data_IF_751534838566
#
_entry.id   IF_751534838566
#
_cell.length_a   1.000
_cell.length_b   1.000
_cell.length_c   1.000
_cell.angle_alpha   90.00
_cell.angle_beta   90.00
_cell.angle_gamma   90.00
#
_symmetry.space_group_name_H-M   'P 1'
#
loop_
_entity.id
_entity.type
_entity.pdbx_description
1 polymer ?
#
# COMPACT_ATOMS: atom_id res chain seq x y z
N UNK A 1 -0.36 15.67 -16.35
CA UNK A 1 0.12 14.84 -16.35
C UNK A 1 0.72 13.38 -15.99
N UNK A 2 -0.54 12.33 -15.65
CA UNK A 2 0.07 11.08 -15.27
C UNK A 2 1.06 10.71 -16.36
N UNK A 3 2.15 10.27 -15.12
CA UNK A 3 2.21 9.44 -14.21
C UNK A 3 2.92 10.31 -13.24
N UNK A 4 2.02 10.33 -12.00
CA UNK A 4 2.74 10.77 -10.51
C UNK A 4 3.72 9.73 -9.89
N UNK A 5 4.63 10.22 -9.23
CA UNK A 5 4.99 8.95 -8.56
C UNK A 5 5.44 9.49 -6.64
N UNK A 6 4.75 8.84 -5.67
CA UNK A 6 5.50 9.40 -4.68
C UNK A 6 6.41 8.50 -4.09
N UNK A 7 7.44 8.86 -3.27
CA UNK A 7 8.28 7.93 -2.68
C UNK A 7 8.60 8.17 -1.15
N UNK A 8 8.27 7.74 0.11
CA UNK A 8 7.84 8.17 1.01
C UNK A 8 6.62 8.74 1.74
N UNK A 9 5.61 9.24 0.69
CA UNK A 9 4.73 9.57 0.25
C UNK A 9 4.81 11.43 -0.09
N UNK A 10 5.86 11.48 -0.39
CA UNK A 10 6.68 12.78 -0.98
C UNK A 10 6.95 12.60 -2.26
N UNK A 11 6.19 13.88 -3.15
CA UNK A 11 6.60 13.95 -3.92
C UNK A 11 7.70 13.42 -5.09
N UNK A 12 8.31 12.58 -5.67
CA UNK A 12 8.95 12.04 -6.17
C UNK A 12 9.57 12.71 -7.57
N UNK A 13 10.37 13.64 -7.48
CA UNK A 13 10.65 14.24 -8.79
C UNK A 13 11.40 13.35 -9.71
N UNK A 14 11.41 13.13 -10.88
CA UNK A 14 11.34 11.88 -11.91
C UNK A 14 12.92 12.74 -12.30
N UNK A 15 13.76 11.60 -12.48
CA UNK A 15 14.75 11.94 -13.49
C UNK A 15 14.54 10.72 -14.51
N UNK A 16 14.99 10.96 -15.66
CA UNK A 16 14.69 10.50 -16.77
C UNK A 16 14.39 8.98 -16.68
N UNK A 17 14.92 8.79 -15.91
CA UNK A 17 14.74 6.82 -15.93
C UNK A 17 14.27 5.95 -14.29
N UNK A 18 14.26 7.35 -13.32
CA UNK A 18 13.61 6.02 -12.09
C UNK A 18 15.51 5.93 -11.83
N UNK A 19 16.10 6.16 -12.04
CA UNK A 19 17.65 5.20 -11.46
C UNK A 19 17.98 4.96 -10.40
N UNK A 20 17.46 6.03 -9.50
CA UNK A 20 17.84 6.02 -7.86
C UNK A 20 16.95 5.61 -7.45
N UNK A 21 15.78 5.09 -7.71
CA UNK A 21 14.48 4.65 -6.44
C UNK A 21 14.51 3.46 -5.75
N UNK A 22 15.85 2.53 -6.43
CA UNK A 22 16.06 1.39 -5.63
C UNK A 22 17.18 1.85 -4.06
N UNK A 23 18.02 3.12 -4.67
CA UNK A 23 19.11 3.57 -3.53
C UNK A 23 18.05 4.56 -2.38
N UNK A 24 17.14 4.99 -2.78
CA UNK A 24 16.42 5.78 -2.14
C UNK A 24 15.78 5.40 -1.01
N UNK A 25 14.99 3.75 -1.70
CA UNK A 25 13.88 2.94 -0.28
C UNK A 25 15.02 2.35 -0.12
N UNK A 26 16.32 2.08 -0.25
CA UNK A 26 17.28 1.10 0.51
C UNK A 26 17.49 2.46 1.41
N UNK A 27 17.65 3.53 1.82
CA UNK A 27 18.27 4.70 2.80
C UNK A 27 16.75 4.49 3.46
N UNK A 28 15.45 4.61 3.09
CA UNK A 28 14.59 4.63 4.18
C UNK A 28 14.54 3.30 4.72
N UNK A 29 14.82 2.52 3.90
CA UNK A 29 14.75 1.36 4.58
C UNK A 29 15.90 0.83 5.89
N UNK A 30 16.85 1.29 5.83
CA UNK A 30 18.18 1.85 6.91
C UNK A 30 17.76 2.69 7.98
N UNK A 31 16.61 3.63 8.03
CA UNK A 31 16.18 4.20 9.70
C UNK A 31 15.28 3.66 9.76
N UNK A 32 15.33 3.88 11.38
CA UNK A 32 14.38 2.75 12.33
C UNK A 32 12.77 3.54 12.26
N UNK A 33 11.96 2.41 12.06
CA UNK A 33 10.48 2.92 11.69
C UNK A 33 10.13 4.01 13.28
N UNK A 34 8.97 4.75 12.82
CA UNK A 34 8.90 5.58 13.44
C UNK A 34 7.16 5.23 14.17
N UNK A 35 6.54 3.96 13.24
CA UNK A 35 5.78 3.39 14.09
C UNK A 35 5.80 1.75 13.76
N UNK A 36 5.28 0.78 14.98
CA UNK A 36 5.78 -0.73 14.73
C UNK A 36 4.14 -1.03 13.96
N UNK A 37 4.05 -1.66 12.89
CA UNK A 37 3.21 -2.37 12.55
C UNK A 37 3.15 -3.75 12.52
N UNK A 38 1.77 -4.30 13.30
CA UNK A 38 1.70 -6.25 13.16
C UNK A 38 0.40 -5.52 11.94
N UNK A 39 0.45 -6.77 10.92
CA UNK A 39 -0.69 -7.52 10.18
C UNK A 39 -0.93 -9.41 10.87
N UNK A 40 -1.93 -9.35 10.16
CA UNK A 40 -2.87 -10.74 10.34
C UNK A 40 -3.84 -10.63 8.99
N UNK A 41 -3.66 -11.97 8.60
CA UNK A 41 -4.65 -12.18 7.07
C UNK A 41 -5.16 -13.73 7.41
N UNK A 42 -6.90 -13.63 6.88
CA UNK A 42 -7.12 -14.91 7.35
C UNK A 42 -8.34 -15.16 5.63
N UNK A 43 -7.67 -15.88 4.79
CA UNK A 43 -8.25 -15.93 2.75
C UNK A 43 -8.97 -17.26 3.18
N UNK A 44 -9.85 -17.06 2.75
CA UNK A 44 -11.43 -17.94 2.31
C UNK A 44 -11.33 -17.80 0.97
N UNK A 45 -12.17 -18.45 0.73
CA UNK A 45 -12.44 -19.28 -0.99
C UNK A 45 -13.09 -18.02 -1.50
N UNK A 46 -13.54 -16.61 -1.19
CA UNK A 46 -14.50 -16.05 -1.38
C UNK A 46 -13.98 -14.81 -0.85
N UNK A 47 -13.38 -14.86 0.43
CA UNK A 47 -12.98 -13.36 0.68
C UNK A 47 -11.60 -13.51 1.58
N UNK A 48 -11.23 -12.11 1.77
CA UNK A 48 -10.11 -12.24 2.78
C UNK A 48 -10.27 -10.94 3.99
N UNK A 49 -10.26 -11.60 5.11
CA UNK A 49 -9.99 -10.73 6.38
C UNK A 49 -8.53 -10.17 6.80
N UNK A 50 -8.29 -8.99 6.89
CA UNK A 50 -7.47 -8.42 7.47
C UNK A 50 -7.52 -7.86 8.53
N UNK A 51 -6.46 -7.85 9.59
CA UNK A 51 -6.25 -7.25 10.47
C UNK A 51 -4.89 -6.39 10.40
N UNK A 52 -5.18 -5.48 10.93
CA UNK A 52 -3.92 -4.72 11.23
C UNK A 52 -3.88 -3.50 12.79
N UNK A 53 -2.73 -3.92 13.81
CA UNK A 53 -2.35 -3.12 15.02
C UNK A 53 -1.34 -2.27 14.08
N UNK A 54 -1.11 -0.94 15.04
CA UNK A 54 -0.46 -0.29 14.69
C UNK A 54 -0.01 0.49 15.93
N UNK A 55 1.02 0.83 16.66
CA UNK A 55 1.63 1.46 17.46
C UNK A 55 2.68 2.83 17.02
N UNK A 56 2.27 4.02 17.34
CA UNK A 56 2.90 5.09 17.14
C UNK A 56 3.46 5.89 18.47
N UNK A 57 4.72 5.41 18.85
CA UNK A 57 5.11 5.84 20.38
C UNK A 57 5.52 7.74 20.51
N UNK A 58 5.78 8.18 19.28
CA UNK A 58 6.30 9.93 19.56
C UNK A 58 4.76 10.46 19.45
N UNK A 59 4.07 11.26 20.59
CA UNK A 59 3.20 12.12 20.61
C UNK A 59 3.07 13.16 19.17
N UNK A 60 3.97 13.31 19.04
CA UNK A 60 4.20 14.80 17.85
C UNK A 60 3.87 14.11 16.73
N UNK A 61 3.60 12.72 16.47
CA UNK A 61 3.20 11.86 15.64
C UNK A 61 1.99 11.40 15.03
N UNK A 62 1.16 11.79 16.49
CA UNK A 62 -0.61 10.78 16.48
C UNK A 62 -1.27 11.67 15.48
N UNK A 63 -1.21 12.16 15.21
CA UNK A 63 -2.33 13.05 13.94
C UNK A 63 -1.64 12.16 12.66
N UNK A 64 -0.78 10.99 12.63
CA UNK A 64 -0.80 9.90 11.71
C UNK A 64 -1.98 9.25 11.11
N UNK A 65 -2.33 8.62 10.21
CA UNK A 65 -3.16 7.66 9.94
C UNK A 65 -2.72 6.10 9.61
N UNK A 66 -3.58 4.95 10.33
CA UNK A 66 -3.29 4.01 9.45
C UNK A 66 -4.43 3.91 8.45
N UNK A 67 -3.45 3.25 7.15
CA UNK A 67 -3.99 2.54 5.92
C UNK A 67 -3.73 1.15 5.85
N UNK A 68 -4.90 0.28 5.41
CA UNK A 68 -4.96 -0.82 4.55
C UNK A 68 -5.06 -0.89 2.94
N UNK A 69 -4.34 -0.89 2.66
CA UNK A 69 -4.48 -1.30 0.87
C UNK A 69 -4.40 -3.17 0.67
N UNK A 70 -5.62 -3.40 -0.22
CA UNK A 70 -5.31 -4.88 -0.88
C UNK A 70 -4.89 -4.13 -2.40
N UNK A 71 -4.39 -5.35 -2.88
CA UNK A 71 -4.23 -4.62 -4.26
C UNK A 71 -3.87 -5.87 -4.86
N UNK A 72 -3.92 -6.13 -6.62
CA UNK A 72 -3.85 -7.31 -7.47
C UNK A 72 -2.63 -6.94 -8.52
N UNK A 73 -1.56 -8.03 -8.32
CA UNK A 73 -0.67 -8.29 -9.08
C UNK A 73 -1.34 -9.25 -10.85
N UNK A 74 -0.36 -8.84 -11.72
CA UNK A 74 -0.27 -9.74 -12.63
C UNK A 74 -1.67 -9.69 -13.58
N UNK A 75 -2.44 -8.12 -13.65
CA UNK A 75 -3.38 -7.88 -14.44
C UNK A 75 -3.03 -7.85 -15.61
N UNK A 76 -3.36 -8.07 -16.61
CA UNK A 76 -3.37 -8.35 -18.13
C UNK A 76 -4.93 -7.85 -19.02
N UNK A 77 -4.33 -6.66 -19.61
CA UNK A 77 -5.35 -6.05 -20.87
C UNK A 77 -5.02 -6.01 -21.82
N UNK A 78 -6.00 -6.84 -22.87
CA UNK A 78 -5.42 -6.99 -24.43
C UNK A 78 -6.06 -5.78 -24.92
N UNK A 79 -5.54 -4.72 -25.36
CA UNK A 79 -5.93 -3.55 -25.98
C UNK A 79 -6.43 -4.31 -27.43
N UNK A 80 -8.08 -3.98 -27.43
CA UNK A 80 -8.70 -4.27 -29.11
C UNK A 80 -8.56 -2.91 -29.84
N UNK A 81 -8.03 -1.80 -29.60
CA UNK A 81 -8.27 -0.93 -30.31
C UNK A 81 -7.86 0.23 -30.19
N UNK A 82 -7.34 1.48 -31.20
CA UNK A 82 -6.36 2.87 -30.77
C UNK A 82 -4.64 2.29 -31.14
N UNK A 83 -4.04 3.37 -30.77
CA UNK A 83 -2.54 3.56 -31.18
C UNK A 83 -1.94 2.19 -30.27
N UNK A 84 -2.57 1.87 -29.51
CA UNK A 84 -2.02 0.57 -28.88
C UNK A 84 -2.71 -1.10 -28.72
N UNK A 85 -3.14 -0.93 -30.34
CA UNK A 85 -3.98 -2.05 -30.72
C UNK A 85 -3.48 -2.84 -30.83
N UNK A 86 -3.57 -4.60 -30.67
CA UNK A 86 -2.83 -5.50 -30.32
C UNK A 86 -1.82 -5.66 -29.50
N UNK A 87 -1.65 -4.48 -28.65
CA UNK A 87 -0.62 -4.66 -27.50
C UNK A 87 -1.39 -5.36 -26.13
N UNK A 88 -0.38 -6.14 -25.22
CA UNK A 88 -0.97 -6.39 -23.85
C UNK A 88 -0.21 -5.84 -22.82
N UNK A 89 -0.94 -4.83 -22.62
CA UNK A 89 -0.71 -4.17 -21.09
C UNK A 89 -0.79 -4.90 -19.81
N UNK A 90 0.60 -5.40 -19.14
CA UNK A 90 0.60 -5.95 -17.79
C UNK A 90 0.90 -5.12 -16.70
N UNK A 91 -0.04 -5.01 -15.52
CA UNK A 91 -0.09 -3.69 -14.51
C UNK A 91 0.20 -4.83 -13.31
N UNK A 92 0.74 -4.12 -12.61
CA UNK A 92 1.10 -4.82 -10.73
C UNK A 92 1.12 -3.39 -10.03
N UNK A 93 0.58 -4.02 -8.84
CA UNK A 93 0.24 -3.29 -7.55
C UNK A 93 -0.96 -2.59 -7.82
N UNK A 94 -1.97 -2.73 -8.45
CA UNK A 94 -3.23 -2.08 -8.60
C UNK A 94 -4.57 -2.21 -7.33
N UNK A 95 -4.39 -1.58 -6.87
CA UNK A 95 -5.06 -0.85 -5.37
C UNK A 95 -6.85 -1.57 -5.80
N UNK A 96 -7.37 -2.65 -5.51
CA UNK A 96 -8.58 -3.30 -5.94
C UNK A 96 -9.53 -2.32 -4.34
N UNK A 97 -9.16 -1.95 -2.90
CA UNK A 97 -9.59 -1.51 -1.86
C UNK A 97 -9.09 -0.99 -1.32
N UNK A 98 -9.21 -0.17 -0.53
CA UNK A 98 -8.66 1.24 0.41
C UNK A 98 -9.38 1.44 1.42
N UNK A 99 -8.71 1.22 2.48
CA UNK A 99 -9.10 1.48 3.90
C UNK A 99 -9.49 3.13 4.28
N UNK A 100 -11.08 3.18 4.82
CA UNK A 100 -11.03 4.80 5.32
C UNK A 100 -9.70 4.72 6.72
N UNK A 101 -9.40 5.98 6.54
CA UNK A 101 -7.67 5.94 7.34
C UNK A 101 -8.66 6.12 9.23
N UNK A 102 -7.90 5.07 9.96
CA UNK A 102 -7.81 5.39 11.64
C UNK A 102 -6.66 5.23 12.13
N UNK A 103 -7.30 6.81 12.99
CA UNK A 103 -6.32 7.49 13.51
C UNK A 103 -6.11 6.73 14.85
N UNK A 104 -4.43 6.92 15.87
CA UNK A 104 -4.49 6.58 16.87
C UNK A 104 -5.00 6.81 17.83
N UNK A 105 -4.92 6.38 19.22
CA UNK A 105 -5.47 7.00 20.39
C UNK A 105 -5.04 7.53 20.93
N UNK A 106 -5.22 8.11 22.35
CA UNK A 106 -4.31 8.75 23.23
C UNK A 106 -2.57 8.23 23.64
N UNK A 107 -2.77 7.22 23.34
CA UNK A 107 -1.87 6.07 23.97
C UNK A 107 -0.78 5.51 22.46
N UNK A 108 -1.41 5.70 21.34
CA UNK A 108 -0.40 6.07 19.75
C UNK A 108 -1.01 4.72 19.43
N UNK A 109 -1.84 3.93 20.07
CA UNK A 109 -1.79 2.48 19.23
C UNK A 109 -3.37 2.50 18.03
N UNK A 110 -3.21 2.26 17.38
CA UNK A 110 -4.83 1.85 16.10
C UNK A 110 -4.52 0.55 15.75
N UNK A 111 -5.68 0.20 15.57
CA UNK A 111 -6.43 -1.21 15.35
C UNK A 111 -7.39 -0.97 14.28
N UNK A 112 -7.19 -1.79 13.06
CA UNK A 112 -8.16 -1.88 11.65
C UNK A 112 -8.60 -2.88 11.25
N UNK A 113 -9.53 -3.23 11.12
CA UNK A 113 -9.89 -4.27 10.18
C UNK A 113 -10.69 -4.05 8.69
N UNK A 114 -10.48 -4.87 7.79
CA UNK A 114 -10.43 -4.91 6.77
C UNK A 114 -11.12 -6.14 6.04
N UNK A 115 -12.44 -6.42 5.39
CA UNK A 115 -12.85 -7.62 5.49
C UNK A 115 -13.68 -7.37 3.87
N UNK A 116 -12.98 -8.24 2.86
CA UNK A 116 -13.77 -7.84 1.33
C UNK A 116 -13.68 -9.22 0.72
N UNK A 117 -14.76 -9.23 0.41
CA UNK A 117 -15.61 -10.34 -1.10
C UNK A 117 -14.74 -10.14 -1.89
N UNK A 118 -14.55 -11.33 -2.83
CA UNK A 118 -13.58 -10.99 -4.02
C UNK A 118 -14.89 -10.54 -4.93
N UNK A 119 -14.17 -9.65 -5.81
CA UNK A 119 -14.96 -9.68 -7.14
C UNK A 119 -15.07 -10.74 -8.15
N UNK A 120 -15.59 -10.67 -8.74
CA UNK A 120 -16.40 -12.22 -9.98
C UNK A 120 -14.75 -12.10 -11.31
N UNK A 121 -13.93 -11.11 -11.56
CA UNK A 121 -12.45 -10.83 -12.14
C UNK A 121 -11.03 -10.78 -11.60
N UNK A 122 -11.45 -10.96 -9.57
CA UNK A 122 -9.91 -10.80 -9.10
C UNK A 122 -9.35 -12.21 -9.46
N UNK A 123 -8.11 -12.10 -9.47
CA UNK A 123 -7.41 -14.04 -9.19
C UNK A 123 -7.10 -13.78 -7.68
N UNK A 124 -7.76 -14.37 -7.13
CA UNK A 124 -7.41 -14.20 -5.20
C UNK A 124 -5.83 -14.44 -5.00
N UNK A 125 -4.83 -15.50 -5.69
CA UNK A 125 -3.72 -15.78 -6.11
C UNK A 125 -2.59 -14.47 -6.01
N UNK A 126 -3.02 -13.69 -6.89
CA UNK A 126 -2.38 -12.26 -6.82
C UNK A 126 -3.17 -11.17 -5.75
N UNK A 127 -3.51 -11.51 -4.96
CA UNK A 127 -4.49 -10.22 -3.97
C UNK A 127 -3.26 -10.60 -2.97
N UNK A 128 -2.58 -9.03 -2.56
CA UNK A 128 -2.09 -8.87 -1.75
C UNK A 128 -2.23 -7.75 -0.92
N UNK A 129 -1.78 -7.53 0.41
CA UNK A 129 -1.94 -6.40 1.26
C UNK A 129 -0.76 -5.79 1.79
N UNK A 130 -0.89 -4.55 1.50
CA UNK A 130 0.06 -3.39 2.12
C UNK A 130 -1.04 -2.50 3.46
N UNK A 131 -0.05 -2.08 4.47
CA UNK A 131 -0.65 -1.92 5.39
C UNK A 131 0.77 -0.50 5.72
N UNK A 132 -0.18 0.78 5.93
CA UNK A 132 1.36 2.02 6.17
C UNK A 132 0.69 3.04 7.44
N UNK A 133 1.27 3.47 7.58
CA UNK A 133 1.07 4.32 8.91
C UNK A 133 1.92 6.06 8.27
N UNK A 134 0.78 6.78 7.78
CA UNK A 134 1.50 8.12 7.27
C UNK A 134 0.80 9.54 7.92
N UNK A 135 1.70 9.96 7.83
CA UNK A 135 0.75 11.22 8.60
C UNK A 135 0.33 12.42 7.75
N UNK A 136 -0.95 12.77 8.39
CA UNK A 136 -2.22 13.04 7.39
C UNK A 136 -1.55 14.48 6.44
N UNK A 137 -0.57 15.61 7.62
CA UNK A 137 -0.84 16.77 6.50
C UNK A 137 0.43 16.55 5.82
N UNK A 138 1.57 15.84 5.83
CA UNK A 138 3.04 16.15 5.03
C UNK A 138 3.09 14.79 4.32
N UNK A 139 2.38 13.83 4.08
CA UNK A 139 2.39 12.29 3.47
C UNK A 139 3.19 11.59 4.12
N UNK A 140 4.15 12.16 4.81
CA UNK A 140 5.38 10.89 5.23
C UNK A 140 4.75 9.89 5.49
N UNK A 141 5.19 8.60 4.68
CA UNK A 141 4.86 7.73 5.64
C UNK A 141 6.19 7.44 6.93
N UNK A 142 4.96 6.93 8.13
CA UNK A 142 6.00 6.59 9.53
C UNK A 142 7.05 5.10 9.23
N UNK A 143 6.07 3.89 8.89
CA UNK A 143 6.23 2.75 8.74
C UNK A 143 5.41 2.28 7.32
N UNK A 144 6.06 1.59 6.41
CA UNK A 144 4.78 0.39 5.64
C UNK A 144 5.26 -1.12 6.35
N UNK A 145 4.58 -1.88 5.94
CA UNK A 145 4.48 -3.19 5.69
C UNK A 145 3.53 -4.06 4.87
N UNK A 146 3.86 -5.03 3.73
CA UNK A 146 3.49 -5.70 3.13
C UNK A 146 3.37 -7.38 3.51
N UNK A 147 2.19 -7.98 3.03
CA UNK A 147 2.74 -9.46 3.30
C UNK A 147 3.28 -10.17 1.83
N UNK A 148 4.22 -10.25 1.75
CA UNK A 148 5.06 -11.28 1.39
C UNK A 148 4.93 -12.36 1.70
N UNK A 149 3.68 -13.26 1.90
CA UNK A 149 3.45 -14.72 2.06
C UNK A 149 4.07 -15.80 0.24
N UNK A 150 5.11 -16.53 0.08
CA UNK A 150 5.01 -16.99 -0.90
C UNK A 150 4.73 -18.36 -0.92
#
# INVERSE_FOLDING_TARGET
VTPQLLLDGVNYQRPLLFSDIDTKTQAINRTAPEAEIRMTEVRQTQSLAVRVDAHVPDKSLREAKLFIAVYENNLRTKVTAGENAGAVLTHDFVVRELSVPAAPNENGDVSQRLTINFGPHWKPQDLHVAAFVQHDRSGRVLQALNSTCR
#
